data_IF_504173487443
#
_entry.id   IF_504173487443
#
_cell.length_a   1.000
_cell.length_b   1.000
_cell.length_c   1.000
_cell.angle_alpha   90.00
_cell.angle_beta   90.00
_cell.angle_gamma   90.00
#
_symmetry.space_group_name_H-M   'P 1'
#
loop_
_entity.id
_entity.type
_entity.pdbx_description
1 polymer ?
#
# COMPACT_ATOMS: atom_id res chain seq x y z
N UNK A 1 -7.08 22.36 14.28
CA UNK A 1 -5.85 21.79 13.33
C UNK A 1 -5.24 20.29 14.48
N UNK A 2 -5.96 19.15 13.58
CA UNK A 2 -5.76 18.25 14.76
C UNK A 2 -4.92 17.12 14.23
N UNK A 3 -4.03 16.82 14.94
CA UNK A 3 -3.16 16.22 14.98
C UNK A 3 -3.44 14.56 14.45
N UNK A 4 -2.79 14.10 13.62
CA UNK A 4 -3.26 12.59 13.29
C UNK A 4 -3.00 11.62 14.95
N UNK A 5 -3.40 10.62 15.24
CA UNK A 5 -2.65 9.73 16.12
C UNK A 5 -3.21 8.13 16.26
N UNK A 6 -2.46 7.44 16.63
CA UNK A 6 -2.52 6.37 16.57
C UNK A 6 -3.64 5.47 17.33
N UNK A 7 -4.73 4.51 17.09
CA UNK A 7 -5.27 4.06 18.07
C UNK A 7 -5.15 2.42 17.68
N UNK A 8 -5.49 2.35 19.78
CA UNK A 8 -5.38 0.65 19.19
C UNK A 8 -6.60 -0.08 19.22
N UNK A 9 -6.84 -1.15 18.36
CA UNK A 9 -7.49 -1.71 18.26
C UNK A 9 -7.69 -3.18 18.36
N UNK A 10 -8.24 -3.72 18.68
CA UNK A 10 -8.56 -5.25 19.01
C UNK A 10 -8.89 -5.93 17.71
N UNK A 11 -8.32 -6.79 17.20
CA UNK A 11 -8.08 -7.60 15.78
C UNK A 11 -8.82 -8.69 16.30
N UNK A 12 -9.35 -8.95 17.38
CA UNK A 12 -9.88 -10.49 17.58
C UNK A 12 -11.40 -10.91 17.10
N UNK A 13 -11.98 -9.14 17.11
CA UNK A 13 -13.40 -8.89 17.27
C UNK A 13 -13.85 -9.09 15.98
N UNK A 14 -13.20 -9.39 15.34
CA UNK A 14 -13.76 -9.23 13.42
C UNK A 14 -14.71 -11.35 13.07
N UNK A 15 -15.82 -11.42 12.56
CA UNK A 15 -16.13 -12.91 12.79
C UNK A 15 -15.85 -12.61 11.13
N UNK A 16 -14.61 -13.71 10.53
CA UNK A 16 -14.66 -13.97 8.86
C UNK A 16 -15.76 -14.53 8.85
N UNK A 17 -15.90 -15.34 9.79
CA UNK A 17 -17.84 -16.83 9.32
C UNK A 17 -16.95 -17.90 8.26
N UNK A 18 -15.91 -18.21 8.76
CA UNK A 18 -14.77 -18.98 7.99
C UNK A 18 -14.09 -19.10 6.55
N UNK A 19 -13.95 -17.43 6.62
CA UNK A 19 -13.47 -17.03 5.32
C UNK A 19 -12.03 -17.12 5.05
N UNK A 20 -11.37 -17.24 3.72
CA UNK A 20 -10.23 -17.37 3.84
C UNK A 20 -9.60 -16.94 2.57
N UNK A 21 -8.26 -16.87 2.41
CA UNK A 21 -8.15 -15.70 0.78
C UNK A 21 -8.41 -17.48 -0.18
N UNK A 22 -8.47 -16.60 -1.00
CA UNK A 22 -8.86 -17.61 -2.36
C UNK A 22 -8.14 -18.38 -3.20
N UNK A 23 -6.66 -18.19 -2.79
CA UNK A 23 -5.77 -19.15 -3.44
C UNK A 23 -5.99 -19.50 -5.15
N UNK A 24 -6.32 -18.73 -6.21
CA UNK A 24 -6.76 -18.80 -7.41
C UNK A 24 -5.29 -18.61 -8.00
N UNK A 25 -4.94 -19.71 -9.24
CA UNK A 25 -3.75 -19.34 -9.67
C UNK A 25 -3.38 -18.37 -10.57
N UNK A 26 -2.49 -18.07 -10.67
CA UNK A 26 -2.29 -16.57 -11.36
C UNK A 26 -2.29 -16.39 -13.05
N UNK A 27 -2.13 -18.06 -13.52
CA UNK A 27 -2.82 -18.15 -14.88
C UNK A 27 -4.36 -17.72 -14.86
N UNK A 28 -5.00 -18.07 -13.97
CA UNK A 28 -6.48 -18.06 -14.10
C UNK A 28 -7.05 -16.61 -13.67
N UNK A 29 -6.23 -15.20 -13.44
CA UNK A 29 -6.57 -14.42 -12.72
C UNK A 29 -6.65 -13.24 -14.01
N UNK A 30 -7.92 -12.38 -13.88
CA UNK A 30 -7.92 -11.29 -14.46
C UNK A 30 -8.45 -10.47 -13.48
N UNK A 31 -7.04 -9.66 -13.67
CA UNK A 31 -7.38 -8.32 -12.57
C UNK A 31 -7.99 -7.33 -13.08
N UNK A 32 -8.10 -6.25 -12.13
CA UNK A 32 -8.90 -5.35 -12.35
C UNK A 32 -8.54 -4.31 -11.41
N UNK A 33 -7.87 -3.20 -11.86
CA UNK A 33 -7.21 -2.23 -11.41
C UNK A 33 -8.00 -1.28 -11.17
N UNK A 34 -8.29 -1.14 -9.86
CA UNK A 34 -9.25 0.62 -9.39
C UNK A 34 -9.13 1.19 -8.21
N UNK A 35 -9.04 2.23 -8.23
CA UNK A 35 -9.13 3.49 -6.82
C UNK A 35 -10.47 3.07 -6.00
N UNK A 36 -10.44 2.79 -4.44
CA UNK A 36 -10.46 2.63 -3.88
C UNK A 36 -12.02 3.30 -3.64
N UNK A 37 -11.71 4.90 -3.32
CA UNK A 37 -12.39 5.90 -3.25
C UNK A 37 -13.06 6.36 -4.44
N UNK A 38 -12.21 6.56 -5.93
CA UNK A 38 -12.75 6.77 -7.04
C UNK A 38 -14.05 5.71 -8.07
N UNK A 39 -13.85 4.75 -7.85
CA UNK A 39 -14.69 3.41 -7.99
C UNK A 39 -16.37 4.13 -7.95
N UNK A 40 -16.70 4.50 -6.71
CA UNK A 40 -17.90 4.75 -6.45
C UNK A 40 -18.45 6.43 -6.06
N UNK A 41 -17.17 7.00 -6.34
CA UNK A 41 -17.76 8.33 -5.65
C UNK A 41 -18.62 9.20 -6.64
N UNK A 42 -18.46 9.08 -8.17
CA UNK A 42 -19.64 9.28 -8.93
C UNK A 42 -20.84 9.56 -8.70
N UNK A 43 -21.66 10.00 -8.72
CA UNK A 43 -23.42 10.22 -8.59
C UNK A 43 -24.05 8.80 -9.38
N UNK A 44 -23.16 8.77 -10.43
CA UNK A 44 -23.53 8.16 -11.56
C UNK A 44 -23.26 6.39 -11.15
N UNK A 45 -22.75 6.44 -10.29
CA UNK A 45 -22.17 5.08 -9.56
C UNK A 45 -23.65 4.59 -8.99
N UNK A 46 -24.38 5.29 -8.41
CA UNK A 46 -25.54 4.45 -7.96
C UNK A 46 -25.88 4.05 -6.48
N UNK A 47 -24.14 4.10 -5.92
CA UNK A 47 -23.88 3.74 -4.49
C UNK A 47 -24.35 4.70 -3.57
N UNK A 48 -25.00 3.60 -2.75
CA UNK A 48 -25.42 4.39 -1.33
C UNK A 48 -23.83 5.04 -0.07
N UNK A 49 -23.16 4.28 -0.56
CA UNK A 49 -22.06 4.70 0.15
C UNK A 49 -20.50 5.22 -0.74
N UNK A 50 -20.68 6.34 -1.62
CA UNK A 50 -19.85 6.69 -2.83
C UNK A 50 -18.68 6.99 -2.11
N UNK A 51 -17.70 6.22 -2.73
CA UNK A 51 -16.08 6.28 -2.80
C UNK A 51 -15.49 6.02 -1.26
N UNK A 52 -16.45 4.86 -0.76
CA UNK A 52 -15.93 3.62 0.45
C UNK A 52 -15.43 2.67 0.17
N UNK A 53 -15.38 1.50 1.21
CA UNK A 53 -15.00 0.20 1.15
C UNK A 53 -16.35 -0.80 0.80
N UNK A 54 -17.49 0.07 1.36
CA UNK A 54 -18.51 -0.71 1.36
C UNK A 54 -18.99 0.02 -0.29
N UNK A 55 -19.02 1.27 -0.49
CA UNK A 55 -19.49 1.32 -2.22
C UNK A 55 -18.74 0.42 -2.81
N UNK A 56 -17.49 -0.66 -2.38
CA UNK A 56 -17.13 -0.88 -3.63
C UNK A 56 -18.17 -2.44 -3.27
N UNK A 57 -18.19 -3.33 -2.52
CA UNK A 57 -19.27 -4.18 -2.23
C UNK A 57 -20.65 -3.82 -2.82
N UNK A 58 -21.46 -2.98 -2.76
CA UNK A 58 -22.79 -2.33 -3.68
C UNK A 58 -22.26 -3.03 -5.03
N UNK A 59 -20.80 -3.16 -5.45
CA UNK A 59 -20.45 -2.95 -7.20
C UNK A 59 -20.01 -4.74 -7.10
N UNK A 60 -20.25 -5.33 -6.17
CA UNK A 60 -20.12 -6.53 -6.31
C UNK A 60 -20.93 -7.10 -7.67
N UNK A 61 -22.12 -6.84 -8.13
CA UNK A 61 -22.86 -7.96 -9.12
C UNK A 61 -21.79 -7.27 -10.57
N UNK A 62 -21.62 -5.84 -10.40
CA UNK A 62 -20.93 -5.14 -11.94
C UNK A 62 -19.43 -5.68 -12.03
N UNK A 63 -18.69 -6.55 -10.97
CA UNK A 63 -17.73 -6.83 -10.90
C UNK A 63 -18.03 -8.45 -11.74
N UNK A 64 -18.95 -8.98 -10.66
CA UNK A 64 -19.14 -10.46 -11.49
C UNK A 64 -19.46 -10.49 -12.65
N UNK A 65 -20.62 -9.87 -13.38
CA UNK A 65 -21.12 -9.72 -14.72
C UNK A 65 -19.89 -9.22 -15.39
N UNK A 66 -19.08 -8.41 -15.22
CA UNK A 66 -17.41 -7.84 -16.30
C UNK A 66 -16.58 -9.65 -16.13
N UNK A 67 -16.82 -10.36 -15.09
CA UNK A 67 -15.78 -11.55 -15.18
C UNK A 67 -14.47 -11.54 -14.55
N UNK A 68 -14.42 -10.26 -13.97
CA UNK A 68 -13.32 -10.20 -13.27
C UNK A 68 -12.84 -11.15 -12.15
N UNK A 69 -11.76 -11.42 -11.70
CA UNK A 69 -11.48 -12.56 -10.63
C UNK A 69 -10.84 -11.88 -9.78
N UNK A 70 -9.66 -10.49 -10.17
CA UNK A 70 -9.59 -10.10 -8.29
C UNK A 70 -9.67 -8.87 -8.93
N UNK A 71 -9.80 -7.65 -8.02
CA UNK A 71 -9.21 -6.35 -8.02
C UNK A 71 -8.29 -6.15 -7.14
N UNK A 72 -7.35 -5.20 -8.55
CA UNK A 72 -5.89 -4.56 -7.46
C UNK A 72 -6.71 -3.21 -7.31
N UNK A 73 -5.96 -2.66 -6.12
CA UNK A 73 -6.73 -2.17 -5.04
C UNK A 73 -5.53 -0.91 -5.17
N UNK A 74 -5.65 0.17 -5.88
CA UNK A 74 -4.25 1.33 -5.54
C UNK A 74 -4.36 1.68 -4.24
N UNK A 75 -3.04 2.31 -3.65
CA UNK A 75 -2.93 2.40 -2.36
C UNK A 75 -3.82 2.95 -1.32
N UNK A 76 -4.24 1.78 -0.25
CA UNK A 76 -5.27 1.95 1.16
C UNK A 76 -4.33 1.91 2.07
N UNK A 77 -3.06 2.04 1.79
CA UNK A 77 -2.07 2.66 2.96
C UNK A 77 -2.76 4.08 3.85
N UNK A 78 -2.64 3.95 4.59
CA UNK A 78 -2.88 5.36 5.35
C UNK A 78 -1.93 6.27 4.94
N UNK A 79 -2.41 7.64 4.31
CA UNK A 79 -2.04 8.68 3.69
C UNK A 79 -2.30 10.02 3.86
N UNK A 80 -1.59 11.12 3.93
CA UNK A 80 -2.16 12.43 4.21
C UNK A 80 -3.15 12.90 2.58
N UNK A 81 -3.89 13.07 2.42
CA UNK A 81 -4.89 13.48 1.43
C UNK A 81 -4.30 15.00 1.21
N UNK A 82 -3.79 15.67 2.46
CA UNK A 82 -3.47 17.17 2.44
C UNK A 82 -1.84 17.73 2.21
N UNK A 83 -1.04 16.38 2.01
CA UNK A 83 0.72 16.51 2.10
C UNK A 83 0.71 16.93 0.81
N UNK A 84 0.00 17.21 -0.51
CA UNK A 84 0.46 17.90 -1.49
C UNK A 84 -0.03 19.53 -1.26
N UNK A 85 1.73 20.15 -1.45
CA UNK A 85 1.21 21.51 -1.46
C UNK A 85 1.56 21.79 -2.78
N UNK A 86 0.83 21.72 -3.65
CA UNK A 86 0.03 21.86 -5.29
C UNK A 86 -1.17 22.80 -5.32
N UNK A 87 -1.04 23.85 -6.17
CA UNK A 87 -2.41 24.16 -6.37
C UNK A 87 -2.76 23.79 -7.42
N UNK A 88 -4.23 24.06 -8.04
CA UNK A 88 -4.62 22.97 -9.16
C UNK A 88 -4.38 24.63 -10.14
N UNK A 89 -3.60 24.43 -11.68
CA UNK A 89 -3.16 25.46 -12.46
C UNK A 89 -4.69 26.49 -13.19
N UNK A 90 -5.93 25.61 -12.72
CA UNK A 90 -7.04 26.33 -13.15
C UNK A 90 -7.90 27.18 -12.34
N UNK A 91 -7.86 26.80 -10.74
CA UNK A 91 -8.62 27.62 -10.27
C UNK A 91 -8.08 28.24 -9.11
N UNK A 92 -6.82 27.67 -8.56
CA UNK A 92 -5.74 27.58 -7.79
C UNK A 92 -5.91 27.20 -6.39
N UNK A 93 -7.08 26.21 -6.01
CA UNK A 93 -7.29 25.49 -5.08
C UNK A 93 -6.33 24.48 -4.92
N UNK A 94 -5.84 24.25 -3.15
CA UNK A 94 -5.11 23.26 -2.98
C UNK A 94 -5.65 21.88 -3.08
N UNK A 95 -4.95 21.44 -4.06
CA UNK A 95 -5.08 20.03 -4.77
C UNK A 95 -4.56 18.85 -3.01
N UNK A 96 -5.18 17.66 -3.66
CA UNK A 96 -5.32 16.13 -2.78
C UNK A 96 -4.25 15.27 -2.96
N UNK A 97 -3.92 14.78 -2.65
CA UNK A 97 -3.41 13.53 -3.02
C UNK A 97 -4.80 12.32 -3.03
N UNK A 98 -5.07 11.97 -4.41
CA UNK A 98 -6.23 11.32 -4.74
C UNK A 98 -5.42 10.09 -4.90
N UNK A 99 -4.72 9.58 -5.76
CA UNK A 99 -3.91 7.79 -5.60
C UNK A 99 -3.16 7.38 -4.36
N UNK A 100 -2.82 8.07 -3.29
CA UNK A 100 -2.00 7.86 -2.05
C UNK A 100 -1.09 6.82 -2.35
N UNK A 101 -0.13 7.29 -3.12
CA UNK A 101 1.42 6.70 -3.25
C UNK A 101 2.01 7.67 -2.50
N UNK A 102 1.85 7.33 -1.23
CA UNK A 102 2.33 8.94 -0.08
C UNK A 102 2.06 8.51 1.12
N UNK A 103 2.30 6.65 1.68
CA UNK A 103 1.79 6.45 3.13
C UNK A 103 2.58 7.08 4.42
N UNK A 104 1.95 7.45 5.22
CA UNK A 104 2.48 7.66 6.79
C UNK A 104 2.50 6.60 7.80
N UNK A 105 1.51 5.55 7.10
CA UNK A 105 1.77 4.23 7.81
C UNK A 105 1.25 2.82 6.99
N UNK A 106 2.21 1.73 7.25
CA UNK A 106 1.94 0.28 6.28
C UNK A 106 0.86 -0.27 6.71
N UNK A 107 0.13 -0.03 7.65
CA UNK A 107 -0.60 -1.29 8.80
C UNK A 107 -1.78 -0.79 8.94
N UNK A 108 -2.11 0.69 8.61
CA UNK A 108 -3.95 0.83 8.11
C UNK A 108 -4.19 0.97 7.29
N UNK A 109 -5.29 0.87 7.18
CA UNK A 109 -6.34 1.00 6.15
C UNK A 109 -6.61 3.03 6.08
N UNK A 110 -6.80 3.56 4.89
CA UNK A 110 -6.89 4.93 4.71
C UNK A 110 -8.31 5.03 5.07
N UNK A 111 -7.96 6.02 6.45
CA UNK A 111 -9.63 6.50 6.87
C UNK A 111 -10.71 7.30 5.94
N UNK A 112 -10.15 7.87 5.28
CA UNK A 112 -11.08 8.60 3.87
C UNK A 112 -11.70 7.55 3.17
N UNK A 113 -11.47 6.13 2.91
CA UNK A 113 -12.24 5.13 2.30
C UNK A 113 -13.19 4.46 3.86
N UNK A 114 -12.94 4.62 4.63
CA UNK A 114 -14.21 4.21 5.74
C UNK A 114 -15.10 4.38 5.59
N UNK A 115 -16.72 3.86 5.96
CA UNK A 115 -17.79 4.48 6.36
C UNK A 115 -18.31 5.77 7.40
N UNK A 116 -16.81 5.63 8.74
CA UNK A 116 -16.99 6.66 9.58
C UNK A 116 -15.79 6.69 9.56
N UNK A 117 -15.25 7.65 9.31
CA UNK A 117 -13.65 8.48 9.48
C UNK A 117 -13.84 8.69 10.84
N UNK A 118 -12.76 8.59 11.19
CA UNK A 118 -12.11 9.05 12.97
C UNK A 118 -12.86 8.30 13.71
N UNK A 119 -13.11 7.20 13.22
CA UNK A 119 -14.56 6.55 14.52
C UNK A 119 -13.40 5.13 15.63
N UNK A 120 -12.42 4.78 14.39
CA UNK A 120 -11.29 3.52 14.42
C UNK A 120 -11.96 2.12 14.07
N UNK A 121 -12.90 2.52 13.04
CA UNK A 121 -14.23 1.43 12.01
C UNK A 121 -12.72 1.02 10.99
N UNK A 122 -11.90 1.40 10.60
CA UNK A 122 -11.02 1.28 9.27
C UNK A 122 -10.29 -0.14 8.86
N UNK A 123 -10.34 -0.69 10.32
CA UNK A 123 -9.97 -2.35 9.88
C UNK A 123 -10.99 -3.20 9.77
N UNK A 124 -12.70 -3.01 10.20
CA UNK A 124 -13.27 -3.58 10.27
C UNK A 124 -13.44 -3.13 8.64
N UNK A 125 -14.37 -2.05 8.27
CA UNK A 125 -14.51 -1.47 6.75
C UNK A 125 -13.73 -2.41 5.84
N UNK A 126 -12.63 -2.42 5.75
CA UNK A 126 -11.64 -2.78 4.93
C UNK A 126 -12.09 -4.56 5.11
N UNK A 127 -12.44 -5.48 6.01
CA UNK A 127 -12.21 -6.70 6.39
C UNK A 127 -14.04 -7.01 5.67
N UNK A 128 -14.98 -6.00 6.30
CA UNK A 128 -16.11 -6.25 5.70
C UNK A 128 -16.14 -6.15 3.71
N UNK A 129 -15.39 -5.87 3.25
CA UNK A 129 -15.17 -5.14 1.96
C UNK A 129 -14.55 -7.12 1.67
N UNK A 130 -13.48 -7.14 2.16
CA UNK A 130 -12.63 -8.45 1.44
C UNK A 130 -13.51 -9.69 1.84
N UNK A 131 -14.18 -9.62 2.80
CA UNK A 131 -15.07 -11.20 2.96
C UNK A 131 -16.38 -11.07 2.16
N UNK A 132 -16.61 -9.52 1.78
CA UNK A 132 -17.87 -9.79 0.83
C UNK A 132 -17.59 -10.20 -0.70
N UNK A 133 -16.11 -9.52 -0.88
CA UNK A 133 -15.50 -10.14 -2.00
C UNK A 133 -15.06 -11.57 -2.37
N UNK A 134 -14.69 -12.11 -1.39
CA UNK A 134 -13.71 -13.57 -1.27
C UNK A 134 -15.70 -14.54 -1.61
N UNK A 135 -16.65 -14.19 -0.81
CA UNK A 135 -17.80 -14.70 -0.98
C UNK A 135 -18.60 -14.23 -2.52
N UNK A 136 -17.84 -13.75 -3.01
CA UNK A 136 -18.28 -13.61 -4.47
C UNK A 136 -17.54 -14.12 -5.35
N UNK A 137 -15.90 -14.55 -4.85
CA UNK A 137 -14.91 -15.19 -5.28
C UNK A 137 -14.15 -14.50 -6.30
N UNK A 138 -14.00 -13.42 -5.72
CA UNK A 138 -13.17 -12.34 -6.23
C UNK A 138 -11.84 -11.90 -5.11
N UNK A 139 -10.73 -12.17 -5.82
CA UNK A 139 -9.56 -11.67 -4.81
C UNK A 139 -9.57 -9.95 -4.48
N UNK A 140 -8.62 -9.79 -3.75
CA UNK A 140 -7.99 -8.46 -3.45
C UNK A 140 -6.55 -8.50 -3.44
N UNK A 141 -6.06 -8.06 -3.99
CA UNK A 141 -4.69 -7.61 -4.44
C UNK A 141 -3.94 -6.00 -3.84
N UNK A 142 -3.48 -5.66 -2.91
CA UNK A 142 -3.28 -4.10 -2.90
C UNK A 142 -1.57 -3.95 -3.79
N UNK A 143 -2.01 -2.60 -4.31
CA UNK A 143 -0.86 -1.79 -4.48
C UNK A 143 -0.08 -1.68 -3.38
N UNK A 144 1.04 -1.77 -3.14
CA UNK A 144 1.38 -1.23 -2.00
C UNK A 144 3.01 -0.18 -2.37
N UNK A 145 3.08 0.44 -1.39
CA UNK A 145 4.17 1.57 -1.61
C UNK A 145 5.19 1.16 -0.21
N UNK A 146 6.42 0.21 -0.44
CA UNK A 146 7.07 0.57 0.56
C UNK A 146 9.05 1.18 -0.06
N UNK A 147 8.63 1.37 -1.15
CA UNK A 147 9.79 2.45 -1.66
C UNK A 147 10.44 3.41 -0.95
N UNK A 148 9.27 4.43 -0.60
CA UNK A 148 9.33 6.13 0.14
C UNK A 148 8.48 5.99 0.92
N UNK A 149 8.11 7.19 1.93
CA UNK A 149 7.25 7.69 2.64
C UNK A 149 6.60 8.79 2.57
N UNK A 150 5.47 9.94 3.14
CA UNK A 150 4.95 10.92 3.00
C UNK A 150 5.97 11.98 3.85
N UNK A 151 7.19 11.52 4.51
CA UNK A 151 8.15 12.62 5.15
C UNK A 151 8.55 13.30 3.76
N UNK A 152 8.94 12.92 2.76
CA UNK A 152 9.46 13.55 1.42
C UNK A 152 11.21 13.98 1.83
N UNK A 153 11.91 14.83 1.60
CA UNK A 153 13.24 15.07 1.59
C UNK A 153 13.54 15.90 3.25
N UNK A 154 14.54 16.28 3.40
CA UNK A 154 15.00 16.93 4.10
C UNK A 154 13.75 18.38 4.92
N UNK A 155 13.51 18.56 3.83
CA UNK A 155 12.41 19.89 3.97
C UNK A 155 11.12 19.30 4.00
N UNK A 156 10.87 18.21 4.16
CA UNK A 156 9.55 17.62 4.31
C UNK A 156 8.93 17.44 5.74
N UNK A 157 8.07 17.32 6.45
CA UNK A 157 7.62 16.79 7.71
C UNK A 157 8.17 15.89 8.30
N UNK A 158 8.18 16.05 9.48
CA UNK A 158 8.21 15.12 10.67
C UNK A 158 7.23 14.21 11.52
N UNK A 159 6.93 13.10 10.65
CA UNK A 159 5.41 12.31 11.18
C UNK A 159 5.75 11.39 12.15
N UNK A 160 6.89 10.56 11.41
CA UNK A 160 7.16 9.09 11.94
C UNK A 160 8.52 8.31 11.76
N UNK A 161 8.62 7.67 10.91
CA UNK A 161 9.78 7.03 10.84
C UNK A 161 11.51 8.11 11.04
N UNK A 162 11.37 9.36 10.57
CA UNK A 162 12.28 10.63 10.64
C UNK A 162 12.84 10.86 12.13
N UNK A 163 11.23 10.94 13.04
CA UNK A 163 11.17 11.19 14.38
C UNK A 163 11.58 9.87 15.38
N UNK A 164 11.81 9.01 14.76
CA UNK A 164 12.14 7.48 15.33
C UNK A 164 13.28 7.49 15.27
N UNK A 165 13.89 7.06 14.09
CA UNK A 165 14.97 7.16 14.01
C UNK A 165 16.18 6.53 12.57
N UNK A 166 15.97 8.23 11.88
CA UNK A 166 15.93 8.11 10.67
C UNK A 166 17.20 7.73 10.17
N UNK A 167 17.94 7.57 10.75
CA UNK A 167 19.21 6.85 9.99
C UNK A 167 18.85 4.99 9.71
N UNK A 168 18.31 4.85 10.89
CA UNK A 168 17.97 3.51 10.31
C UNK A 168 16.65 3.62 9.00
N UNK A 169 15.91 4.37 9.25
CA UNK A 169 14.92 4.06 8.07
C UNK A 169 15.21 4.75 6.26
N UNK A 170 15.95 5.34 6.67
CA UNK A 170 16.36 5.95 5.10
C UNK A 170 17.63 6.00 4.78
N UNK A 171 17.63 6.08 3.63
CA UNK A 171 19.17 6.32 2.83
C UNK A 171 19.43 7.58 2.79
N UNK A 172 21.03 7.65 3.03
CA UNK A 172 21.33 8.91 3.67
C UNK A 172 22.45 9.43 2.60
N UNK A 173 22.83 10.65 2.28
CA UNK A 173 24.04 10.67 1.79
C UNK A 173 25.33 10.54 2.49
N UNK A 174 26.11 9.69 2.10
CA UNK A 174 27.19 8.96 3.15
C UNK A 174 28.15 10.12 3.91
N UNK A 175 28.24 10.96 3.21
CA UNK A 175 29.20 12.25 3.88
C UNK A 175 28.11 13.68 4.26
N UNK A 176 27.31 13.25 4.08
CA UNK A 176 26.13 14.30 4.72
C UNK A 176 24.67 14.06 4.51
N UNK A 177 24.84 13.23 5.69
CA UNK A 177 23.73 12.81 6.18
C UNK A 177 22.24 13.80 6.44
N UNK A 178 22.58 14.42 6.62
CA UNK A 178 21.59 15.80 6.50
C UNK A 178 20.74 15.65 5.48
N UNK A 179 20.69 15.10 3.87
CA UNK A 179 20.25 14.89 2.84
C UNK A 179 20.14 13.33 2.80
N UNK A 180 18.89 12.91 2.03
CA UNK A 180 18.58 11.99 1.23
C UNK A 180 19.02 11.63 0.07
N UNK A 181 19.10 10.39 -0.23
CA UNK A 181 19.14 9.24 -1.75
C UNK A 181 17.71 9.10 -1.74
N UNK A 182 17.71 9.69 -3.16
CA UNK A 182 15.76 9.78 -3.61
C UNK A 182 16.35 9.06 -4.91
N UNK A 183 15.90 7.61 -5.02
CA UNK A 183 15.70 6.78 -6.02
C UNK A 183 14.20 6.74 -6.65
N UNK A 184 12.94 7.20 -5.70
CA UNK A 184 12.06 6.81 -5.92
C UNK A 184 11.01 8.08 -6.64
N UNK A 185 12.36 9.48 -6.68
CA UNK A 185 11.64 10.58 -7.66
C UNK A 185 10.71 11.19 -6.30
N UNK A 186 10.45 10.94 -4.52
CA UNK A 186 9.36 11.16 -4.02
C UNK A 186 10.02 11.79 -2.88
N UNK A 187 11.23 12.17 -3.08
CA UNK A 187 12.37 13.02 -1.98
C UNK A 187 12.87 11.95 -0.96
N UNK A 188 12.84 10.97 -0.85
CA UNK A 188 13.74 9.89 0.13
C UNK A 188 13.54 8.59 -0.50
N UNK A 189 14.59 7.79 -0.29
CA UNK A 189 13.94 6.16 -0.20
C UNK A 189 14.22 5.56 1.07
N UNK A 190 13.56 4.58 1.58
CA UNK A 190 12.94 3.54 2.41
C UNK A 190 14.39 2.60 2.28
N UNK A 191 15.31 2.58 3.49
CA UNK A 191 16.15 1.61 3.56
C UNK A 191 15.77 0.29 3.62
N UNK A 192 15.21 -0.07 2.49
CA UNK A 192 14.35 -1.40 2.86
C UNK A 192 15.00 -3.04 2.94
N UNK A 193 16.67 -3.05 3.28
CA UNK A 193 17.19 -4.17 3.16
C UNK A 193 17.87 -3.96 4.61
N UNK A 194 17.65 -2.44 5.68
CA UNK A 194 18.25 -3.01 7.07
C UNK A 194 17.30 -3.87 7.44
N UNK A 195 17.80 -4.59 8.61
CA UNK A 195 17.31 -5.75 8.87
C UNK A 195 16.13 -5.20 9.87
N UNK A 196 16.24 -4.15 10.70
CA UNK A 196 14.56 -3.83 11.47
C UNK A 196 13.77 -3.43 10.48
N UNK A 197 13.85 -2.73 9.15
CA UNK A 197 12.94 -2.46 8.06
C UNK A 197 12.91 -3.37 7.33
N UNK A 198 13.62 -4.13 6.74
CA UNK A 198 12.84 -5.52 6.20
C UNK A 198 11.99 -6.15 7.08
N UNK A 199 12.53 -6.45 8.48
CA UNK A 199 11.73 -7.34 9.37
C UNK A 199 9.80 -6.49 9.49
N UNK A 200 9.76 -4.74 9.39
CA UNK A 200 8.64 -4.30 9.10
C UNK A 200 7.96 -4.01 8.03
N UNK A 201 8.81 -4.53 6.87
CA UNK A 201 8.20 -4.46 5.65
C UNK A 201 7.47 -5.91 5.46
N UNK A 202 8.17 -7.18 6.23
CA UNK A 202 7.57 -8.44 6.00
C UNK A 202 6.49 -8.46 7.13
N UNK A 203 6.66 -7.97 8.57
CA UNK A 203 5.39 -8.11 9.74
C UNK A 203 4.11 -6.84 8.87
N UNK A 204 4.43 -6.27 7.68
CA UNK A 204 3.30 -5.42 7.25
C UNK A 204 2.55 -5.77 6.69
N UNK A 205 3.40 -7.02 5.45
CA UNK A 205 2.91 -7.88 4.48
C UNK A 205 2.07 -9.18 5.14
N UNK A 206 2.63 -10.00 5.89
CA UNK A 206 2.10 -10.85 6.58
C UNK A 206 1.12 -9.91 7.72
N UNK A 207 0.57 -9.01 8.17
CA UNK A 207 -0.48 -8.45 8.47
C UNK A 207 -1.73 -8.21 7.56
N UNK A 208 -1.90 -7.57 6.45
CA UNK A 208 -2.29 -7.56 5.17
C UNK A 208 -2.47 -8.91 4.87
N UNK A 209 -2.08 -10.04 5.48
CA UNK A 209 -2.54 -11.55 4.74
C UNK A 209 -3.25 -11.82 6.16
N UNK A 210 -2.24 -12.25 7.13
CA UNK A 210 -3.11 -13.14 7.86
C UNK A 210 -4.47 -12.08 8.73
N UNK A 211 -4.40 -10.57 8.85
CA UNK A 211 -5.22 -10.32 9.54
C UNK A 211 -6.69 -9.44 8.78
N UNK A 212 -6.20 -9.14 7.73
CA UNK A 212 -6.72 -8.58 6.40
C UNK A 212 -7.35 -9.44 5.22
N UNK A 213 -6.66 -10.49 5.38
CA UNK A 213 -6.94 -11.51 4.12
C UNK A 213 -6.94 -11.36 2.96
N UNK A 214 -5.70 -10.31 2.50
CA UNK A 214 -5.22 -10.04 1.14
C UNK A 214 -4.47 -11.10 0.42
N UNK A 215 -5.45 -11.05 -1.05
CA UNK A 215 -4.96 -12.57 -1.22
C UNK A 215 -3.10 -12.02 -2.67
N UNK A 216 -2.85 -10.96 -2.20
CA UNK A 216 -1.59 -10.12 -2.69
C UNK A 216 -0.94 -9.06 -2.89
N UNK A 217 0.00 -8.85 -3.51
CA UNK A 217 0.69 -7.31 -3.36
C UNK A 217 1.05 -7.07 -4.69
N UNK A 218 0.71 -5.69 -5.09
CA UNK A 218 1.63 -5.26 -6.50
C UNK A 218 2.03 -4.43 -5.69
N UNK A 219 3.83 -4.02 -5.81
CA UNK A 219 5.02 -3.29 -5.44
C UNK A 219 4.70 -2.34 -6.21
N UNK A 220 5.27 -1.07 -5.81
CA UNK A 220 5.11 0.33 -6.56
C UNK A 220 6.42 0.19 -6.54
N UNK A 221 7.33 0.64 -7.50
CA UNK A 221 8.96 1.09 -7.80
C UNK A 221 9.44 -0.17 -7.06
N UNK A 222 9.00 -1.62 -7.54
CA UNK A 222 9.55 -2.38 -7.02
C UNK A 222 11.03 -2.85 -6.91
N UNK A 223 12.10 -2.11 -8.08
CA UNK A 223 13.49 -2.31 -7.76
C UNK A 223 14.27 -1.65 -6.82
N UNK A 224 13.36 -0.60 -6.44
CA UNK A 224 14.15 -0.08 -5.07
C UNK A 224 13.82 -1.23 -4.15
N UNK A 225 13.36 -1.86 -3.47
CA UNK A 225 13.30 -3.25 -2.73
C UNK A 225 14.66 -3.94 -2.95
N UNK A 226 15.36 -3.90 -3.64
CA UNK A 226 16.87 -4.23 -4.68
C UNK A 226 18.02 -3.61 -4.14
N UNK A 227 17.85 -2.35 -3.50
CA UNK A 227 18.91 -1.47 -3.25
C UNK A 227 19.49 -1.57 -2.22
N UNK A 228 20.94 -1.55 -1.57
CA UNK A 228 21.62 -1.43 -0.70
C UNK A 228 21.57 -0.14 0.19
N UNK A 229 22.35 -0.11 1.42
CA UNK A 229 22.27 1.10 2.72
C UNK A 229 22.96 2.03 1.47
N UNK A 230 23.73 2.10 0.00
CA UNK A 230 24.56 2.85 -0.43
C UNK A 230 23.65 2.82 -1.62
N UNK A 231 22.37 2.61 -1.84
CA UNK A 231 21.84 2.54 -3.49
C UNK A 231 21.72 1.54 -4.06
N UNK A 232 23.17 0.97 -4.20
CA UNK A 232 23.48 -0.20 -4.90
C UNK A 232 22.62 -1.29 -5.43
N UNK A 233 21.90 -1.80 -6.67
CA UNK A 233 21.51 -2.61 -6.94
C UNK A 233 22.16 -3.77 -5.97
N UNK A 234 21.13 -5.05 -5.57
CA UNK A 234 21.80 -5.72 -4.86
C UNK A 234 21.22 -7.56 -5.82
N UNK A 235 22.23 -8.47 -5.87
CA UNK A 235 22.13 -9.64 -6.53
C UNK A 235 20.72 -10.60 -5.84
N UNK A 236 21.20 -10.42 -4.29
CA UNK A 236 20.74 -10.79 -3.31
C UNK A 236 20.06 -10.48 -2.07
N UNK A 237 18.66 -9.46 -2.25
CA UNK A 237 18.51 -8.38 -1.84
C UNK A 237 17.27 -8.93 -0.51
N UNK A 238 18.39 -9.40 1.42
CA UNK A 238 17.39 -9.52 1.86
C UNK A 238 15.91 -9.43 2.02
N UNK A 239 15.47 -8.49 1.91
CA UNK A 239 13.80 -8.34 2.33
C UNK A 239 13.04 -8.93 0.60
N UNK A 240 14.00 -9.33 -0.37
CA UNK A 240 12.78 -10.49 -1.36
C UNK A 240 12.94 -11.60 -1.09
N UNK A 241 14.26 -11.93 -0.44
CA UNK A 241 14.40 -13.17 -0.21
C UNK A 241 13.17 -13.59 0.97
N UNK A 242 13.44 -12.45 1.94
CA UNK A 242 12.42 -12.93 3.01
C UNK A 242 10.90 -12.93 2.70
N UNK A 243 10.57 -11.91 1.66
CA UNK A 243 9.13 -12.31 1.53
C UNK A 243 8.90 -13.62 0.49
N UNK A 244 9.97 -13.97 -0.56
CA UNK A 244 9.77 -15.46 -1.18
C UNK A 244 10.28 -16.17 -0.35
N UNK A 245 10.57 -16.46 1.19
CA UNK A 245 10.67 -17.58 1.53
C UNK A 245 9.91 -17.64 2.94
N UNK A 246 8.80 -16.98 3.23
CA UNK A 246 7.84 -16.61 4.43
C UNK A 246 6.74 -17.76 3.79
N UNK A 247 6.48 -17.98 4.89
CA UNK A 247 5.44 -19.21 4.75
C UNK A 247 4.15 -18.78 4.31
N UNK A 248 3.25 -17.64 5.23
CA UNK A 248 2.55 -16.93 4.97
C UNK A 248 2.54 -16.68 3.33
N UNK A 249 3.92 -15.78 3.06
CA UNK A 249 3.28 -15.12 1.69
C UNK A 249 3.82 -16.04 0.46
N UNK A 250 3.87 -17.03 0.50
CA UNK A 250 4.35 -18.02 -0.26
C UNK A 250 3.25 -18.44 -1.37
N UNK A 251 2.03 -18.50 -0.98
CA UNK A 251 1.01 -18.56 -1.55
C UNK A 251 0.02 -17.30 -2.07
N UNK A 252 0.72 -16.55 -1.66
CA UNK A 252 0.32 -15.03 -2.25
C UNK A 252 0.40 -14.80 -3.31
N UNK A 253 0.35 -13.89 -4.51
CA UNK A 253 0.57 -13.05 -5.72
C UNK A 253 1.68 -12.04 -5.45
N UNK A 254 2.95 -11.90 -5.96
CA UNK A 254 3.80 -10.84 -5.81
C UNK A 254 3.66 -10.26 -6.87
N UNK A 255 3.10 -9.21 -7.77
CA UNK A 255 3.40 -8.48 -9.01
C UNK A 255 4.45 -7.26 -8.11
N UNK A 256 5.50 -7.09 -9.17
CA UNK A 256 6.15 -5.94 -9.00
C UNK A 256 6.74 -5.06 -10.36
N UNK A 257 5.96 -3.65 -10.11
CA UNK A 257 7.19 -2.66 -10.80
C UNK A 257 8.69 -2.62 -11.27
N UNK A 258 8.81 -3.57 -11.89
CA UNK A 258 10.65 -3.76 -12.31
C UNK A 258 11.29 -2.65 -12.47
N UNK A 259 11.25 -1.43 -12.43
CA UNK A 259 11.85 -0.15 -12.65
C UNK A 259 11.59 0.53 -11.85
N UNK A 260 12.66 1.74 -11.15
CA UNK A 260 13.08 2.92 -10.44
C UNK A 260 13.06 3.91 -10.88
N UNK A 261 12.63 5.53 -10.45
CA UNK A 261 12.60 6.52 -10.72
C UNK A 261 14.54 6.93 -10.91
N UNK A 262 15.15 6.29 -10.26
CA UNK A 262 17.03 6.35 -10.34
C UNK A 262 17.72 5.89 -11.42
N UNK A 263 16.69 5.35 -12.68
CA UNK A 263 16.77 4.88 -13.55
C UNK A 263 17.65 3.46 -13.75
N UNK A 264 17.20 2.61 -12.28
CA UNK A 264 17.21 0.75 -12.29
C UNK A 264 16.26 0.49 -13.30
N UNK A 265 16.51 -0.68 -13.79
CA UNK A 265 15.60 -1.31 -15.07
C UNK A 265 15.78 -2.54 -14.94
N UNK A 266 14.79 -3.33 -14.60
CA UNK A 266 15.02 -4.77 -13.92
C UNK A 266 13.69 -5.46 -14.42
N UNK A 267 12.90 -5.37 -15.65
CA UNK A 267 11.99 -5.68 -16.71
C UNK A 267 12.89 -7.37 -16.87
N UNK A 268 12.08 -8.38 -16.63
CA UNK A 268 12.38 -9.71 -17.06
C UNK A 268 13.85 -10.31 -15.85
N UNK A 269 14.78 -9.54 -14.71
CA UNK A 269 15.46 -9.81 -14.36
C UNK A 269 15.16 -8.91 -12.99
N UNK A 270 13.79 -9.33 -12.35
CA UNK A 270 13.76 -8.49 -10.66
C UNK A 270 14.75 -10.02 -10.17
N UNK A 271 14.75 -9.48 -9.08
CA UNK A 271 15.04 -11.01 -7.81
C UNK A 271 14.16 -11.40 -7.67
N UNK A 272 14.26 -13.00 -7.10
CA UNK A 272 12.74 -13.73 -6.65
C UNK A 272 12.57 -14.45 -7.75
#
# INVERSE_FOLDING_TARGET
STAMRSAIIDTTAFDWEGDQPLHRPMSESIIYEMHAGGFTRSPSSGSQHPGTFAGIVEKIPYLQELGVTAVELLPVFAFDEQGISRLSPVDGRPLKDFWGYNPVSHFSPHDAYCLTPGEGSHIRDFREMVKALHKAGIEVILDVVFNHTSEGNELGPTISYRGIDNSTYYLLVPNDKQYYLDYSGCGNTFKCNHPLVDKLIADSLEFWVKEMHVDGFRFDEGSILSRDENGNPMTYPPVIWHISLDEVLADTKVIAEAWDAGGLYQVGNFPG
#
